data_IF_175757294858
#
_entry.id   IF_175757294858
#
_cell.length_a   1.000
_cell.length_b   1.000
_cell.length_c   1.000
_cell.angle_alpha   90.00
_cell.angle_beta   90.00
_cell.angle_gamma   90.00
#
_symmetry.space_group_name_H-M   'P 1'
#
loop_
_entity.id
_entity.type
_entity.pdbx_description
1 polymer ?
#
# COMPACT_ATOMS: atom_id res chain seq x y z
N UNK A 1 -1.44 19.60 24.12
CA UNK A 1 -1.69 20.05 22.21
C UNK A 1 -1.18 19.07 21.40
N UNK A 2 -2.02 18.08 21.08
CA UNK A 2 -1.01 17.19 19.92
C UNK A 2 -0.67 18.07 18.87
N UNK A 3 0.68 17.89 18.63
CA UNK A 3 1.23 18.46 17.28
C UNK A 3 0.58 17.90 16.26
N UNK A 4 -0.45 17.95 15.66
CA UNK A 4 -0.76 17.14 14.10
C UNK A 4 0.31 17.35 13.00
N UNK A 5 0.97 16.68 12.36
CA UNK A 5 1.71 17.08 11.31
C UNK A 5 1.04 17.87 10.41
N UNK A 6 1.39 18.47 8.71
CA UNK A 6 0.34 19.01 8.13
C UNK A 6 -0.81 18.07 7.64
N UNK A 7 -0.97 16.86 6.86
CA UNK A 7 -2.27 16.19 7.15
C UNK A 7 -3.01 15.87 8.22
N UNK A 8 -2.63 16.00 9.42
CA UNK A 8 -3.47 15.36 10.30
C UNK A 8 -4.17 17.27 10.53
N UNK A 9 -3.23 18.31 10.80
CA UNK A 9 -4.04 19.73 10.65
C UNK A 9 -5.20 19.80 9.39
N UNK A 10 -4.49 19.60 8.14
CA UNK A 10 -5.78 19.69 7.31
C UNK A 10 -7.16 19.12 7.15
N UNK A 11 -7.10 17.87 8.04
CA UNK A 11 -8.24 16.73 8.07
C UNK A 11 -8.74 16.95 9.35
N UNK A 12 -8.43 18.15 10.67
CA UNK A 12 -8.63 18.52 11.68
C UNK A 12 -9.79 19.71 11.08
N UNK A 13 -9.03 20.74 10.55
CA UNK A 13 -9.57 21.77 9.66
C UNK A 13 -10.98 21.59 8.76
N UNK A 14 -10.69 20.45 7.95
CA UNK A 14 -12.18 19.66 7.00
C UNK A 14 -13.20 19.29 7.69
N UNK A 15 -12.45 18.62 8.98
CA UNK A 15 -13.86 18.12 10.16
C UNK A 15 -14.84 19.40 10.52
N UNK A 16 -13.91 20.36 11.22
CA UNK A 16 -14.37 21.20 11.80
C UNK A 16 -15.25 22.10 10.88
N UNK A 17 -15.33 22.19 9.83
CA UNK A 17 -15.90 23.33 8.63
C UNK A 17 -16.60 22.01 7.60
N UNK A 18 -17.05 21.07 8.39
CA UNK A 18 -18.09 20.03 7.57
C UNK A 18 -17.66 19.45 6.53
N UNK A 19 -16.49 19.42 5.84
CA UNK A 19 -16.22 19.45 4.65
C UNK A 19 -15.40 17.67 4.59
N UNK A 20 -16.29 16.90 3.99
CA UNK A 20 -16.27 15.07 3.74
C UNK A 20 -14.49 15.10 3.36
N UNK A 21 -14.65 13.76 3.73
CA UNK A 21 -13.09 13.59 3.74
C UNK A 21 -12.84 12.04 2.99
N UNK A 22 -12.02 12.39 2.11
CA UNK A 22 -12.02 10.87 0.94
C UNK A 22 -10.16 9.91 1.73
N UNK A 23 -9.94 9.13 1.50
CA UNK A 23 -8.79 8.76 1.59
C UNK A 23 -8.23 8.42 0.54
N UNK A 24 -7.14 8.51 0.22
CA UNK A 24 -6.63 8.19 -0.96
C UNK A 24 -5.68 7.08 -1.13
N UNK A 25 -5.64 6.30 0.01
CA UNK A 25 -5.76 4.98 -0.28
C UNK A 25 -6.73 3.70 -0.40
N UNK A 26 -6.81 2.63 -1.66
CA UNK A 26 -7.69 1.93 -1.97
C UNK A 26 -7.65 0.97 -0.69
N UNK A 27 -9.16 0.21 -1.04
CA UNK A 27 -9.19 -1.08 -0.11
C UNK A 27 -8.42 -1.80 -0.41
N UNK A 28 -7.64 -2.64 0.80
CA UNK A 28 -7.00 -3.45 0.42
C UNK A 28 -7.22 -4.49 -0.46
N UNK A 29 -8.29 -5.17 -0.01
CA UNK A 29 -8.95 -6.51 -0.97
C UNK A 29 -9.00 -5.90 -2.32
N UNK A 30 -9.28 -4.40 -2.76
CA UNK A 30 -9.28 -4.16 -4.21
C UNK A 30 -7.70 -4.30 -4.95
N UNK A 31 -6.89 -3.55 -3.80
CA UNK A 31 -5.19 -3.37 -4.72
C UNK A 31 -4.99 -4.64 -4.93
N UNK A 32 -5.07 -5.63 -3.53
CA UNK A 32 -4.76 -7.30 -3.99
C UNK A 32 -5.13 -8.10 -5.26
N UNK A 33 -6.69 -7.33 -5.49
CA UNK A 33 -7.45 -8.29 -6.59
C UNK A 33 -6.51 -8.08 -8.06
N UNK A 34 -6.05 -6.31 -8.03
CA UNK A 34 -5.83 -5.77 -8.74
C UNK A 34 -4.15 -6.58 -9.00
N UNK A 35 -3.02 -6.74 -8.23
CA UNK A 35 -1.98 -7.14 -8.12
C UNK A 35 -2.04 -8.33 -8.65
N UNK A 36 -2.73 -9.30 -8.29
CA UNK A 36 -3.22 -10.87 -8.56
C UNK A 36 -3.59 -10.58 -9.67
N UNK A 37 -4.10 -9.92 -10.97
CA UNK A 37 -4.42 -10.14 -12.14
C UNK A 37 -3.11 -9.53 -12.68
N UNK A 38 -1.89 -9.33 -12.03
CA UNK A 38 -0.57 -8.71 -12.63
C UNK A 38 0.75 -9.63 -12.43
N UNK A 39 0.31 -10.56 -11.30
CA UNK A 39 1.37 -11.42 -10.49
C UNK A 39 0.82 -12.55 -9.96
N UNK A 40 1.87 -13.68 -9.78
CA UNK A 40 1.73 -14.50 -9.09
C UNK A 40 1.54 -14.56 -7.82
N UNK A 41 -0.09 -15.25 -6.74
CA UNK A 41 -0.67 -15.31 -5.96
C UNK A 41 0.95 -15.20 -5.11
N UNK A 42 1.78 -16.21 -4.56
CA UNK A 42 3.63 -16.29 -3.71
C UNK A 42 3.72 -14.89 -3.73
N UNK A 43 4.56 -14.57 -5.16
CA UNK A 43 5.01 -12.76 -5.37
C UNK A 43 4.11 -11.96 -4.29
N UNK A 44 2.65 -11.54 -4.62
CA UNK A 44 2.04 -10.71 -3.88
C UNK A 44 2.06 -11.03 -2.71
N UNK A 45 1.75 -11.95 -2.33
CA UNK A 45 1.84 -12.49 -0.08
C UNK A 45 3.45 -12.13 -0.16
N UNK A 46 4.46 -12.69 -0.64
CA UNK A 46 5.75 -12.28 -0.13
C UNK A 46 6.09 -10.41 -0.24
N UNK A 47 5.27 -10.28 -1.23
CA UNK A 47 5.61 -8.86 -1.26
C UNK A 47 4.84 -7.55 -0.03
N UNK A 48 3.56 -8.43 0.29
CA UNK A 48 2.46 -7.24 1.06
C UNK A 48 3.16 -7.85 2.46
N UNK A 49 3.90 -9.07 2.88
CA UNK A 49 4.15 -9.60 4.62
C UNK A 49 5.32 -9.23 4.25
N UNK A 50 6.73 -8.72 3.13
CA UNK A 50 7.83 -8.71 3.89
C UNK A 50 8.10 -6.83 3.63
N UNK A 51 7.05 -6.23 2.59
CA UNK A 51 7.43 -4.72 2.65
C UNK A 51 7.78 -3.62 3.50
N UNK A 52 6.63 -4.13 5.05
CA UNK A 52 6.91 -3.43 6.22
C UNK A 52 8.02 -3.48 7.03
N UNK A 53 8.35 -4.86 7.15
CA UNK A 53 9.59 -5.23 7.30
C UNK A 53 11.20 -4.40 6.97
N UNK A 54 11.47 -4.42 5.56
CA UNK A 54 12.33 -4.00 4.87
C UNK A 54 12.23 -2.59 4.82
N UNK A 55 11.05 -2.32 4.82
CA UNK A 55 10.89 -0.66 5.19
C UNK A 55 11.17 -0.21 6.66
N UNK A 56 11.27 -1.31 7.71
CA UNK A 56 10.99 -1.11 9.07
C UNK A 56 12.92 -0.99 9.15
N UNK A 57 13.45 -1.71 8.50
CA UNK A 57 15.30 -1.34 8.59
C UNK A 57 16.34 -0.54 8.52
N UNK A 58 15.22 0.52 7.64
CA UNK A 58 15.97 2.13 7.84
C UNK A 58 15.86 2.50 9.35
N UNK A 59 15.03 2.61 9.83
CA UNK A 59 15.07 3.07 11.12
C UNK A 59 15.60 1.70 12.30
N UNK A 60 15.95 0.94 12.25
CA UNK A 60 16.73 -0.18 13.12
C UNK A 60 15.91 -1.47 12.89
N UNK A 61 16.81 -2.92 13.09
CA UNK A 61 16.24 -4.36 12.97
C UNK A 61 15.46 -4.17 14.39
N UNK A 62 14.62 -4.84 14.17
CA UNK A 62 13.45 -5.39 15.01
C UNK A 62 14.25 -6.15 15.71
N UNK A 63 14.02 -6.49 17.31
CA UNK A 63 15.05 -7.57 17.95
C UNK A 63 14.49 -9.07 17.78
N UNK A 64 13.63 -9.26 16.95
CA UNK A 64 12.61 -10.38 16.58
C UNK A 64 12.36 -10.32 15.04
N UNK A 65 12.72 -10.06 14.24
CA UNK A 65 12.55 -10.16 13.07
C UNK A 65 11.81 -11.85 11.88
N UNK A 66 11.81 -12.61 12.75
CA UNK A 66 10.76 -13.89 12.65
C UNK A 66 9.29 -13.30 12.99
N UNK A 67 9.09 -13.44 14.29
CA UNK A 67 8.31 -12.80 15.29
C UNK A 67 7.64 -11.59 14.58
N UNK A 68 8.44 -10.74 14.11
CA UNK A 68 7.73 -9.52 13.15
C UNK A 68 7.21 -9.77 11.82
N UNK A 69 7.60 -10.44 11.35
CA UNK A 69 7.23 -10.72 9.80
C UNK A 69 6.01 -12.04 10.15
N UNK A 70 5.93 -12.81 11.49
CA UNK A 70 4.93 -13.83 11.21
C UNK A 70 3.37 -12.96 11.22
N UNK A 71 3.62 -11.79 11.79
CA UNK A 71 2.09 -11.11 12.44
C UNK A 71 1.87 -11.18 10.66
N UNK A 72 2.81 -10.20 9.77
CA UNK A 72 2.65 -9.78 8.54
C UNK A 72 1.78 -10.80 8.09
N UNK A 73 2.50 -11.82 8.08
CA UNK A 73 1.90 -13.20 7.20
C UNK A 73 0.49 -13.22 7.92
N UNK A 74 0.02 -13.32 9.05
CA UNK A 74 -0.96 -13.95 9.62
C UNK A 74 -2.31 -13.11 8.55
N UNK A 75 -1.80 -11.43 8.75
CA UNK A 75 -2.43 -10.26 8.51
C UNK A 75 -3.09 -9.89 7.08
N UNK A 76 -1.56 -10.18 6.63
CA UNK A 76 -1.86 -9.98 4.85
C UNK A 76 -1.77 -11.02 3.98
N UNK A 77 -2.01 -12.28 4.47
CA UNK A 77 -2.33 -13.56 3.87
C UNK A 77 -3.49 -14.15 3.45
N UNK A 78 -4.40 -12.89 4.17
CA UNK A 78 -6.23 -13.85 4.67
C UNK A 78 -6.85 -12.62 3.81
N UNK A 79 -6.18 -12.56 2.70
CA UNK A 79 -6.80 -11.86 1.49
C UNK A 79 -7.47 -12.66 0.29
N UNK A 80 -8.68 -13.21 -0.29
CA UNK A 80 -9.00 -13.57 -1.49
C UNK A 80 -8.35 -13.68 -2.43
N UNK A 81 -7.65 -15.34 -2.53
CA UNK A 81 -6.37 -15.27 -3.66
C UNK A 81 -5.13 -15.75 -3.15
N UNK A 82 -4.94 -15.25 -1.96
CA UNK A 82 -3.52 -15.39 -0.78
C UNK A 82 -3.13 -16.54 -0.20
N UNK A 83 -4.68 -16.92 0.44
CA UNK A 83 -4.97 -17.77 1.41
C UNK A 83 -4.22 -19.15 1.48
N UNK A 84 -3.07 -19.81 2.31
CA UNK A 84 -2.40 -20.78 2.56
C UNK A 84 -1.31 -20.50 1.61
N UNK A 85 -0.97 -19.20 0.71
CA UNK A 85 0.34 -19.16 0.32
C UNK A 85 1.53 -18.73 0.90
N UNK A 86 1.33 -18.33 2.12
CA UNK A 86 3.04 -18.46 3.07
C UNK A 86 2.51 -19.34 4.12
N UNK A 87 1.94 -20.38 4.19
CA UNK A 87 2.13 -21.25 5.63
C UNK A 87 3.06 -20.71 6.69
N UNK A 88 3.55 -20.27 6.97
CA UNK A 88 5.07 -20.44 7.72
C UNK A 88 5.95 -19.26 7.21
N UNK A 89 7.14 -19.08 8.35
CA UNK A 89 7.90 -18.06 7.32
C UNK A 89 9.18 -19.23 6.95
N UNK A 90 9.33 -20.17 7.17
CA UNK A 90 10.25 -21.15 6.26
C UNK A 90 9.64 -21.21 4.94
N UNK A 91 8.20 -21.28 4.83
CA UNK A 91 7.90 -21.03 3.27
C UNK A 91 8.18 -19.45 2.88
N UNK A 92 8.15 -18.52 3.19
CA UNK A 92 9.03 -17.40 2.80
C UNK A 92 10.08 -17.29 2.62
N UNK A 93 11.18 -17.83 3.67
CA UNK A 93 12.67 -18.49 3.07
C UNK A 93 13.19 -18.94 1.64
N UNK A 94 11.95 -20.35 1.78
CA UNK A 94 12.06 -21.00 0.71
C UNK A 94 11.66 -20.13 -0.45
N UNK A 95 10.68 -19.31 -0.55
CA UNK A 95 10.68 -18.25 -1.62
C UNK A 95 11.27 -17.49 -2.20
N UNK A 96 11.55 -16.96 -0.90
CA UNK A 96 12.75 -15.96 -0.90
C UNK A 96 14.20 -16.26 -1.76
N UNK A 97 14.68 -17.62 -1.22
CA UNK A 97 15.69 -18.16 -1.95
C UNK A 97 15.32 -18.76 -3.64
N UNK A 98 14.43 -19.05 -3.42
CA UNK A 98 14.22 -19.40 -5.13
C UNK A 98 14.09 -18.45 -5.73
N UNK A 99 13.07 -17.42 -5.57
CA UNK A 99 13.19 -15.96 -6.53
C UNK A 99 14.44 -14.60 -6.64
N UNK A 100 15.31 -15.26 -5.89
CA UNK A 100 16.44 -14.00 -4.89
C UNK A 100 17.69 -14.66 -4.86
N UNK A 101 17.86 -16.21 -4.59
CA UNK A 101 19.03 -17.06 -4.07
C UNK A 101 20.21 -16.43 -4.11
N UNK A 102 20.26 -15.22 -5.02
CA UNK A 102 21.88 -14.94 -5.26
C UNK A 102 21.98 -13.89 -4.71
N UNK A 103 20.85 -13.26 -4.41
CA UNK A 103 21.03 -11.87 -3.34
C UNK A 103 21.61 -12.52 -1.72
N UNK A 104 21.51 -11.06 -0.86
CA UNK A 104 21.07 -11.09 0.47
C UNK A 104 19.51 -11.42 0.79
N UNK A 105 19.54 -12.22 2.33
CA UNK A 105 18.45 -13.07 2.80
C UNK A 105 17.84 -11.45 2.99
N UNK A 106 16.20 -11.99 3.27
CA UNK A 106 15.40 -10.52 3.07
C UNK A 106 15.67 -9.87 4.62
N UNK A 107 16.00 -10.88 5.73
CA UNK A 107 16.46 -10.06 7.07
C UNK A 107 17.31 -8.81 6.98
N UNK A 108 18.21 -8.75 5.70
CA UNK A 108 19.36 -8.09 5.39
C UNK A 108 18.67 -7.19 4.09
N UNK A 109 17.72 -7.02 3.73
CA UNK A 109 17.42 -6.76 2.60
C UNK A 109 16.33 -5.19 2.95
N UNK A 110 16.74 -4.38 3.01
CA UNK A 110 16.58 -2.95 3.14
C UNK A 110 16.63 -2.66 1.74
N UNK A 111 14.85 -1.70 1.84
CA UNK A 111 14.08 -1.12 0.46
C UNK A 111 14.92 0.40 0.38
N UNK A 112 15.89 0.81 1.14
CA UNK A 112 16.81 1.78 1.09
C UNK A 112 17.49 1.69 -0.10
N UNK A 113 18.14 0.65 -0.36
CA UNK A 113 18.36 0.48 -2.04
C UNK A 113 17.86 -0.30 -3.01
N UNK A 114 17.20 -0.19 -3.21
CA UNK A 114 15.66 -0.96 -3.72
C UNK A 114 15.52 -2.29 -3.22
N UNK A 115 13.96 -3.00 -3.05
CA UNK A 115 13.68 -4.05 -3.24
C UNK A 115 13.82 -4.85 -4.50
N UNK A 116 14.27 -6.59 -4.39
CA UNK A 116 14.31 -7.19 -5.48
C UNK A 116 12.85 -7.09 -5.28
N UNK A 117 12.16 -7.51 -6.86
CA UNK A 117 10.71 -6.89 -7.19
C UNK A 117 10.20 -5.99 -7.08
N UNK A 118 11.29 -5.20 -8.02
CA UNK A 118 10.66 -3.86 -7.76
C UNK A 118 9.20 -3.10 -8.87
N UNK A 119 9.02 -4.04 -9.83
CA UNK A 119 8.09 -4.10 -10.30
C UNK A 119 6.75 -4.50 -9.75
N UNK A 120 6.51 -5.12 -8.25
CA UNK A 120 5.58 -4.78 -7.81
C UNK A 120 5.25 -3.64 -6.86
N UNK A 121 6.07 -2.98 -5.99
CA UNK A 121 5.97 -1.85 -5.51
C UNK A 121 5.86 -0.89 -6.80
N UNK A 122 6.53 -0.85 -7.84
CA UNK A 122 6.09 0.22 -9.22
C UNK A 122 4.29 0.12 -9.30
N UNK A 123 4.04 -1.42 -9.76
CA UNK A 123 2.38 -1.86 -9.91
C UNK A 123 1.32 -1.52 -8.70
N UNK A 124 1.80 -1.30 -7.58
CA UNK A 124 1.07 -1.07 -6.14
C UNK A 124 1.08 0.53 -6.29
N UNK A 125 1.98 1.16 -6.57
CA UNK A 125 2.20 2.38 -6.49
C UNK A 125 1.16 2.92 -7.31
N UNK A 126 1.74 2.74 -8.73
CA UNK A 126 0.75 3.08 -9.91
C UNK A 126 -0.74 2.82 -9.14
N UNK A 127 -1.01 1.63 -8.80
CA UNK A 127 -2.67 1.44 -8.37
C UNK A 127 -3.33 2.47 -7.42
N UNK A 128 -2.40 2.61 -6.68
CA UNK A 128 -3.18 3.65 -5.39
C UNK A 128 -2.89 5.12 -6.54
N UNK A 129 -1.76 5.49 -7.37
CA UNK A 129 -1.83 6.68 -8.09
C UNK A 129 -3.61 6.86 -9.23
N UNK A 130 -3.44 5.93 -9.64
CA UNK A 130 -4.70 5.59 -10.50
C UNK A 130 -5.62 5.45 -9.60
N UNK A 131 -6.29 5.03 -8.58
CA UNK A 131 -7.43 5.08 -7.17
C UNK A 131 -7.45 6.58 -7.10
N UNK A 132 -6.72 7.09 -6.51
CA UNK A 132 -6.59 8.40 -6.28
C UNK A 132 -7.20 9.08 -7.50
N UNK A 133 -6.48 9.42 -8.75
CA UNK A 133 -6.66 10.23 -9.83
C UNK A 133 -7.97 9.96 -10.13
N UNK A 134 -8.79 8.79 -9.74
CA UNK A 134 -10.11 7.97 -9.79
C UNK A 134 -11.49 9.06 -9.44
N UNK A 135 -10.77 9.02 -7.96
CA UNK A 135 -11.86 9.37 -6.81
C UNK A 135 -11.34 10.79 -7.35
N UNK A 136 -10.89 11.96 -7.39
CA UNK A 136 -10.83 13.30 -8.39
C UNK A 136 -11.76 13.19 -9.24
N UNK A 137 -11.12 12.78 -10.01
CA UNK A 137 -12.20 12.38 -11.49
C UNK A 137 -13.49 12.46 -11.10
N UNK A 138 -14.18 11.58 -10.67
CA UNK A 138 -15.49 10.95 -10.18
C UNK A 138 -16.09 12.65 -9.49
N UNK A 139 -14.96 12.74 -8.05
CA UNK A 139 -15.98 14.16 -7.73
C UNK A 139 -15.83 14.82 -8.23
N UNK A 140 -14.77 15.76 -9.36
CA UNK A 140 -15.10 16.68 -10.49
C UNK A 140 -16.43 16.70 -10.80
N UNK A 141 -16.28 15.24 -11.50
CA UNK A 141 -17.68 15.17 -12.53
C UNK A 141 -18.75 15.00 -12.18
N UNK A 142 -18.77 14.92 -10.76
CA UNK A 142 -20.11 15.64 -9.74
C UNK A 142 -20.21 16.75 -9.60
N UNK A 143 -19.05 17.90 -9.52
CA UNK A 143 -19.07 19.23 -9.67
C UNK A 143 -18.98 19.59 -8.56
N UNK A 144 -17.82 18.53 -7.73
CA UNK A 144 -17.42 19.23 -6.73
C UNK A 144 -15.75 20.02 -6.94
N UNK A 145 -15.42 20.50 -5.95
CA UNK A 145 -14.22 21.25 -5.95
C UNK A 145 -13.44 20.72 -4.67
N UNK A 146 -12.53 20.00 -5.20
CA UNK A 146 -11.64 19.14 -4.41
C UNK A 146 -10.47 19.76 -4.51
N UNK A 147 -9.96 19.13 -3.12
CA UNK A 147 -8.37 19.38 -2.36
C UNK A 147 -7.45 18.70 -2.34
N UNK A 148 -6.43 18.39 -2.63
CA UNK A 148 -5.47 16.97 -2.67
C UNK A 148 -4.81 17.61 -1.85
N UNK A 149 -4.35 16.67 -0.70
CA UNK A 149 -3.34 17.35 0.47
C UNK A 149 -2.50 15.44 0.34
N UNK A 150 -1.30 15.54 -0.58
CA UNK A 150 -0.08 14.70 -0.27
C UNK A 150 0.97 15.14 -0.14
N UNK A 151 2.20 13.69 0.01
CA UNK A 151 3.64 13.97 0.09
C UNK A 151 4.04 14.34 -1.06
N UNK A 152 4.98 15.18 -0.92
CA UNK A 152 5.96 15.82 -2.03
C UNK A 152 6.11 14.60 -3.66
N UNK A 153 6.40 13.08 -3.23
CA UNK A 153 6.55 12.19 -3.63
C UNK A 153 5.43 11.70 -4.73
N UNK A 154 4.20 12.54 -4.47
CA UNK A 154 3.02 11.85 -5.47
C UNK A 154 2.63 13.57 -6.11
N UNK A 155 3.18 14.46 -6.12
CA UNK A 155 2.96 15.14 -6.92
C UNK A 155 2.89 14.87 -9.05
N UNK A 156 4.22 14.09 -9.33
CA UNK A 156 4.08 14.08 -10.44
C UNK A 156 3.78 13.32 -11.51
N UNK A 157 2.65 11.99 -11.23
CA UNK A 157 2.35 11.04 -11.32
C UNK A 157 0.96 11.06 -11.90
N UNK A 158 0.04 11.96 -11.74
CA UNK A 158 -1.23 12.26 -11.93
C UNK A 158 -1.51 12.50 -13.56
N UNK A 159 -2.03 10.85 -14.13
CA UNK A 159 -2.47 11.14 -15.59
C UNK A 159 -3.39 11.60 -16.01
N UNK A 160 -3.22 12.67 -16.87
CA UNK A 160 -3.98 13.39 -17.63
C UNK A 160 -5.86 12.74 -18.06
N UNK A 161 -5.31 11.50 -18.46
CA UNK A 161 -6.62 10.90 -18.53
C UNK A 161 -6.85 10.00 -17.71
N UNK A 162 -8.28 9.81 -16.87
CA UNK A 162 -8.43 8.73 -16.36
C UNK A 162 -10.08 8.52 -16.13
N UNK A 163 -10.34 7.07 -16.36
CA UNK A 163 -11.74 6.86 -16.68
C UNK A 163 -12.54 6.56 -15.30
N UNK A 164 -13.85 6.68 -15.27
CA UNK A 164 -14.80 6.99 -13.73
C UNK A 164 -14.06 5.44 -12.96
N UNK A 165 -14.11 5.91 -11.85
CA UNK A 165 -13.94 4.75 -11.10
C UNK A 165 -15.22 3.93 -10.76
N UNK A 166 -15.09 2.06 -11.34
CA UNK A 166 -16.40 1.32 -11.37
C UNK A 166 -17.36 1.35 -10.23
N UNK A 167 -17.03 2.11 -9.30
CA UNK A 167 -17.67 1.79 -7.76
C UNK A 167 -17.54 2.94 -6.96
N UNK A 168 -18.84 2.71 -5.99
CA UNK A 168 -18.88 3.88 -5.27
C UNK A 168 -17.54 4.31 -4.44
N UNK A 169 -17.31 5.34 -4.52
CA UNK A 169 -16.22 5.90 -3.70
C UNK A 169 -16.55 5.87 -1.93
N UNK A 170 -16.17 5.01 -1.40
CA UNK A 170 -16.57 4.99 0.54
C UNK A 170 -16.44 6.26 1.07
N UNK A 171 -17.59 6.89 1.57
CA UNK A 171 -17.78 8.53 2.22
C UNK A 171 -16.93 7.73 3.54
N UNK A 172 -16.33 8.40 4.17
CA UNK A 172 -15.75 7.67 5.55
C UNK A 172 -16.84 8.42 5.88
N UNK A 173 -17.48 7.55 6.71
CA UNK A 173 -18.50 8.01 8.06
C UNK A 173 -17.44 7.87 9.14
N UNK A 174 -16.60 8.32 10.17
CA UNK A 174 -16.46 8.23 11.10
C UNK A 174 -17.69 8.38 12.09
N UNK A 175 -18.13 7.65 13.47
CA UNK A 175 -18.65 8.02 14.27
C UNK A 175 -18.20 8.96 15.34
#
# INVERSE_FOLDING_TARGET
MANYGEMGAAAARARADGIPLYSWEPRREWEVEQMLASFPAERVALFYVLRPYCSGLRFGRPEDPEGFVEEFRRTRTGYPGLEGTLPSVAAIDSLWSRDFGGGKDWRDTSDEYGLPGAELSARSNALRDEHLAGVIADLVGQGERVVAVMGSSHEESCPRNVEPFPGKIPRWRSG
#
